data_IF_528732599977
#
_entry.id   IF_528732599977
#
_cell.length_a   1.000
_cell.length_b   1.000
_cell.length_c   1.000
_cell.angle_alpha   90.00
_cell.angle_beta   90.00
_cell.angle_gamma   90.00
#
_symmetry.space_group_name_H-M   'P 1'
#
loop_
_entity.id
_entity.type
_entity.pdbx_description
1 polymer ?
#
# COMPACT_ATOMS: atom_id res chain seq x y z
N UNK A 1 0.87 -7.74 8.86
CA UNK A 1 0.41 -6.34 8.35
C UNK A 1 -0.36 -5.62 9.45
N UNK A 2 -1.17 -6.42 10.58
CA UNK A 2 -1.54 -5.70 11.76
C UNK A 2 -0.98 -3.83 12.37
N UNK A 3 0.23 -4.30 12.63
CA UNK A 3 1.20 -2.99 13.55
C UNK A 3 1.09 -2.00 12.32
N UNK A 4 1.71 -1.95 11.23
CA UNK A 4 1.41 -1.17 10.44
C UNK A 4 0.39 -0.44 9.85
N UNK A 5 -0.60 -1.13 9.62
CA UNK A 5 -2.25 -0.63 9.68
C UNK A 5 -2.38 -0.02 10.74
N UNK A 6 -2.52 -0.44 11.90
CA UNK A 6 -2.88 0.40 13.12
C UNK A 6 -2.03 1.45 12.86
N UNK A 7 -0.36 1.84 12.67
CA UNK A 7 0.28 3.17 13.01
C UNK A 7 -0.12 3.93 11.70
N UNK A 8 -0.72 3.87 10.44
CA UNK A 8 -1.09 4.15 9.64
C UNK A 8 -2.75 4.54 9.81
N UNK A 9 -3.27 4.24 10.51
CA UNK A 9 -5.02 4.59 11.13
C UNK A 9 -4.40 5.43 12.11
N UNK A 10 -3.41 4.96 13.06
CA UNK A 10 -3.60 6.17 13.94
C UNK A 10 -3.08 7.52 14.08
N UNK A 11 -2.46 7.74 12.51
CA UNK A 11 -1.43 9.04 12.47
C UNK A 11 -2.51 9.94 11.06
N UNK A 12 -2.98 9.47 10.33
CA UNK A 12 -3.65 9.51 8.53
C UNK A 12 -5.33 9.23 8.83
N UNK A 13 -5.58 9.89 7.55
CA UNK A 13 -7.33 9.45 7.22
C UNK A 13 -6.78 8.76 6.21
N UNK A 14 -8.39 8.36 5.28
CA UNK A 14 -8.06 7.96 4.02
C UNK A 14 -8.08 9.04 2.94
N UNK A 15 -7.17 8.67 1.70
CA UNK A 15 -6.61 9.52 0.66
C UNK A 15 -5.63 10.78 1.58
N UNK A 16 -4.88 10.73 2.46
CA UNK A 16 -3.98 11.45 2.93
C UNK A 16 -2.68 10.98 1.81
N UNK A 17 -1.73 11.31 2.40
CA UNK A 17 -0.50 11.02 1.35
C UNK A 17 0.08 10.12 2.75
N UNK A 18 1.27 9.61 2.74
CA UNK A 18 2.31 9.04 3.42
C UNK A 18 3.61 8.84 2.68
N UNK A 19 4.55 9.09 3.19
CA UNK A 19 5.89 8.92 2.76
C UNK A 19 6.60 8.47 3.92
N UNK A 20 7.20 7.06 3.35
CA UNK A 20 7.87 5.86 3.52
C UNK A 20 9.50 6.36 3.04
N UNK A 21 10.59 6.70 3.10
CA UNK A 21 11.56 7.42 2.87
C UNK A 21 12.56 5.88 2.80
N UNK A 22 12.21 5.02 4.02
CA UNK A 22 12.99 3.89 4.19
C UNK A 22 12.58 2.56 3.66
N UNK A 23 11.56 2.40 2.51
CA UNK A 23 10.62 1.38 2.52
C UNK A 23 10.64 0.31 2.49
N UNK A 24 11.85 -0.44 1.82
CA UNK A 24 12.53 -1.56 1.97
C UNK A 24 11.10 -2.54 1.06
N UNK A 25 11.04 -3.50 1.73
CA UNK A 25 9.73 -4.38 0.71
C UNK A 25 8.42 -4.05 0.95
N UNK A 26 8.33 -2.51 0.52
CA UNK A 26 7.37 -1.98 0.61
C UNK A 26 5.62 -2.28 1.47
N UNK A 27 6.28 -2.69 2.61
CA UNK A 27 5.05 -3.42 3.60
C UNK A 27 4.15 -1.95 3.93
N UNK A 28 4.74 -0.73 3.77
CA UNK A 28 4.03 0.43 4.22
C UNK A 28 2.48 0.83 3.24
N UNK A 29 3.22 0.64 2.04
CA UNK A 29 2.86 0.93 1.07
C UNK A 29 0.99 0.30 0.68
N UNK A 30 1.77 -1.38 1.20
CA UNK A 30 0.29 -1.92 0.77
C UNK A 30 -0.27 -1.83 1.56
N UNK A 31 -0.09 -2.02 2.82
CA UNK A 31 -1.13 -0.92 3.97
C UNK A 31 -1.74 0.14 3.85
N UNK A 32 -0.63 0.64 3.37
CA UNK A 32 -1.60 2.07 2.39
C UNK A 32 -2.85 1.92 1.58
N UNK A 33 -2.61 1.48 0.65
CA UNK A 33 -3.43 0.60 -0.68
C UNK A 33 -4.61 0.41 0.14
N UNK A 34 -4.60 -1.15 1.21
CA UNK A 34 -5.32 -1.41 1.78
C UNK A 34 -6.31 -0.37 2.48
N UNK A 35 -5.89 0.61 3.21
CA UNK A 35 -5.98 1.42 4.25
C UNK A 35 -7.19 2.86 3.04
N UNK A 36 -6.89 2.38 2.14
CA UNK A 36 -7.01 3.86 0.97
C UNK A 36 -6.62 5.12 0.79
N UNK A 37 -5.26 5.06 1.63
CA UNK A 37 -4.17 5.93 1.62
C UNK A 37 -3.47 6.54 0.59
N UNK A 38 -3.32 7.67 0.01
CA UNK A 38 -1.84 7.49 -0.73
C UNK A 38 -0.30 7.43 -0.47
N UNK A 39 0.41 7.07 -1.37
CA UNK A 39 1.72 6.27 -1.01
C UNK A 39 2.74 7.01 -1.65
N UNK A 40 4.25 7.67 -0.71
CA UNK A 40 5.39 7.89 -1.81
C UNK A 40 6.43 6.87 -0.79
N UNK A 41 7.08 5.90 -1.61
CA UNK A 41 7.86 5.45 -1.07
C UNK A 41 9.73 5.59 -1.56
N UNK A 42 10.66 5.12 -0.70
CA UNK A 42 11.96 5.43 -1.20
C UNK A 42 12.51 4.74 -0.96
N UNK A 43 13.27 3.86 -2.30
CA UNK A 43 14.03 2.77 -1.38
C UNK A 43 15.63 3.06 -2.61
N UNK A 44 16.46 3.33 -2.00
CA UNK A 44 17.99 3.07 -2.54
C UNK A 44 18.41 1.58 -3.34
N UNK A 45 18.52 0.51 -3.03
CA UNK A 45 18.96 -0.55 -3.37
C UNK A 45 17.77 -1.16 -4.63
N UNK A 46 18.09 -0.90 -5.79
CA UNK A 46 17.65 -0.86 -6.89
C UNK A 46 16.75 -2.77 -7.34
N UNK A 47 17.23 -3.60 -6.77
CA UNK A 47 16.59 -5.09 -7.11
C UNK A 47 15.13 -4.96 -5.76
N UNK A 48 15.90 -4.38 -4.27
CA UNK A 48 14.79 -4.89 -3.51
C UNK A 48 13.44 -3.38 -4.37
N UNK A 49 13.94 -2.30 -4.40
CA UNK A 49 12.84 -1.27 -4.99
C UNK A 49 12.36 -1.72 -5.88
N UNK A 50 12.57 -2.93 -7.03
CA UNK A 50 11.94 -3.45 -8.09
C UNK A 50 10.74 -4.78 -7.38
N UNK A 51 11.46 -5.24 -6.51
CA UNK A 51 10.67 -6.28 -5.85
C UNK A 51 9.33 -5.68 -4.92
N UNK A 52 10.16 -4.97 -4.07
CA UNK A 52 8.97 -3.95 -3.52
C UNK A 52 7.87 -3.19 -4.33
N UNK A 53 8.09 -2.76 -5.63
CA UNK A 53 7.22 -2.31 -6.73
C UNK A 53 6.27 -3.46 -7.08
N UNK A 54 6.64 -4.81 -7.44
CA UNK A 54 6.18 -5.82 -7.66
C UNK A 54 4.91 -5.89 -6.75
N UNK A 55 5.48 -6.20 -5.97
CA UNK A 55 4.29 -6.22 -4.61
C UNK A 55 3.07 -5.48 -4.80
N UNK A 56 3.63 -3.94 -4.54
CA UNK A 56 2.53 -2.99 -4.73
C UNK A 56 1.77 -3.00 -5.98
N UNK A 57 2.22 -3.36 -6.88
CA UNK A 57 0.99 -3.55 -8.22
C UNK A 57 0.31 -4.65 -8.21
N UNK A 58 0.62 -5.86 -7.43
CA UNK A 58 -0.22 -7.14 -7.21
C UNK A 58 -1.27 -7.10 -6.22
N UNK A 59 -0.96 -6.06 -5.04
CA UNK A 59 -1.43 -5.64 -3.72
C UNK A 59 -2.66 -4.26 -4.74
N UNK A 60 -2.28 -3.70 -4.98
CA UNK A 60 -3.59 -2.78 -6.32
C UNK A 60 -4.19 -3.60 -6.77
N UNK A 61 -3.71 -4.42 -7.78
CA UNK A 61 -4.12 -5.53 -8.76
C UNK A 61 -5.45 -6.09 -7.52
N UNK A 62 -5.33 -6.77 -6.62
CA UNK A 62 -6.21 -7.87 -5.58
C UNK A 62 -7.13 -6.61 -5.48
N UNK A 63 -6.78 -5.55 -5.14
CA UNK A 63 -8.04 -5.05 -4.17
C UNK A 63 -8.99 -4.18 -5.21
N UNK A 64 -8.26 -3.72 -6.18
CA UNK A 64 -9.33 -3.29 -7.70
C UNK A 64 -10.70 -4.66 -8.11
N UNK A 65 -10.07 -5.67 -7.87
CA UNK A 65 -10.87 -7.04 -8.07
C UNK A 65 -11.44 -7.10 -7.31
N UNK A 66 -11.49 -7.15 -5.89
CA UNK A 66 -12.08 -7.25 -4.65
C UNK A 66 -12.92 -5.96 -5.16
N UNK A 67 -12.94 -5.21 -5.18
CA UNK A 67 -13.73 -3.73 -5.76
C UNK A 67 -14.75 -3.96 -6.51
N UNK A 68 -14.31 -4.92 -7.45
CA UNK A 68 -15.18 -4.82 -8.93
C UNK A 68 -16.08 -6.49 -8.33
N UNK A 69 -15.57 -7.37 -7.80
CA UNK A 69 -16.44 -8.26 -7.26
C UNK A 69 -17.25 -7.86 -5.78
N UNK A 70 -17.23 -6.70 -5.08
CA UNK A 70 -18.32 -6.37 -4.06
C UNK A 70 -19.58 -5.61 -4.90
N UNK A 71 -18.84 -4.48 -5.75
CA UNK A 71 -19.56 -4.21 -7.44
C UNK A 71 -20.72 -4.94 -7.90
N UNK A 72 -20.66 -5.60 -8.21
CA UNK A 72 -20.69 -6.73 -9.35
C UNK A 72 -21.70 -7.55 -8.72
N UNK A 73 -21.77 -8.04 -7.09
CA UNK A 73 -22.94 -8.72 -6.53
C UNK A 73 -24.55 -7.93 -6.45
N UNK A 74 -24.53 -6.54 -6.98
CA UNK A 74 -25.49 -5.62 -6.99
C UNK A 74 -26.52 -5.59 -8.28
#
# INVERSE_FOLDING_TARGET
MDLIEWLIKTYSKENDMVLDNCMGSGTSGVACQNLGRNFIGIEKDKEIFIGAQERLFEAATRISNRKFLINGEK
#
